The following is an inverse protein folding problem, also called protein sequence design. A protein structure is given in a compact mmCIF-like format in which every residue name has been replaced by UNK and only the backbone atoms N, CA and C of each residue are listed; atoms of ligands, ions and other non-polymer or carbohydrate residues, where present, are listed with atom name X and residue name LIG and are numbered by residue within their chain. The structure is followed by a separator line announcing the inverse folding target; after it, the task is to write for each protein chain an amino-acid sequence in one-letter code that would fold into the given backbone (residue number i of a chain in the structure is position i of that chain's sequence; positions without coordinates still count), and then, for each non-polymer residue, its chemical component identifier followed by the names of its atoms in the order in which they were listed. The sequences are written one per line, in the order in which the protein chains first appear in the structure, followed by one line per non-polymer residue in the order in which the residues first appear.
data_IF_860314662167
#
_entry.id   IF_860314662167
#
_cell.length_a   1.000
_cell.length_b   1.000
_cell.length_c   1.000
_cell.angle_alpha   90.00
_cell.angle_beta   90.00
_cell.angle_gamma   90.00
#
_symmetry.space_group_name_H-M   'P 1'
#
loop_
_entity.id
_entity.type
_entity.pdbx_description
1 polymer ?
#
# COMPACT_ATOMS: atom_id res chain seq x y z
N UNK A 1 -25.93 0.81 -21.53
CA UNK A 1 -25.73 -0.58 -21.24
C UNK A 1 -25.32 -0.31 -19.62
N UNK A 2 -25.39 -1.34 -19.39
CA UNK A 2 -25.01 -1.59 -17.87
C UNK A 2 -23.84 -2.52 -17.55
N UNK A 3 -22.62 -2.15 -17.36
CA UNK A 3 -21.78 -3.35 -16.93
C UNK A 3 -22.00 -4.02 -15.40
N UNK A 4 -22.07 -3.24 -14.81
CA UNK A 4 -21.86 -4.15 -13.31
C UNK A 4 -22.26 -3.04 -12.02
N UNK A 5 -21.90 -3.51 -10.94
CA UNK A 5 -22.61 -2.64 -9.41
C UNK A 5 -20.72 -2.52 -8.97
N UNK A 6 -20.75 -1.69 -8.40
CA UNK A 6 -19.80 -1.61 -6.83
C UNK A 6 -20.85 -1.56 -5.93
N UNK A 7 -20.34 -2.37 -5.19
CA UNK A 7 -21.04 -2.91 -3.91
C UNK A 7 -21.41 -1.80 -3.00
N UNK A 8 -20.40 -0.74 -2.45
CA UNK A 8 -19.80 0.38 -1.46
C UNK A 8 -18.55 1.11 -2.13
N UNK A 9 -17.64 1.67 -1.37
CA UNK A 9 -16.90 2.62 -1.63
C UNK A 9 -15.82 2.68 -0.34
N UNK A 10 -14.68 2.08 -0.51
CA UNK A 10 -13.79 2.44 0.77
C UNK A 10 -13.94 1.91 2.17
N UNK A 11 -15.09 0.84 2.68
CA UNK A 11 -15.40 0.58 3.44
C UNK A 11 -15.08 0.42 4.74
N UNK A 12 -13.58 1.12 4.78
CA UNK A 12 -13.03 1.57 6.00
C UNK A 12 -12.65 0.50 6.67
N UNK A 13 -12.07 -1.17 5.80
CA UNK A 13 -11.78 -2.17 6.34
C UNK A 13 -10.58 -2.22 7.75
N UNK A 14 -10.80 -0.99 8.20
CA UNK A 14 -9.72 -1.12 9.40
C UNK A 14 -9.77 -1.83 10.66
N UNK A 15 -8.56 -3.08 10.83
CA UNK A 15 -8.63 -3.97 11.74
C UNK A 15 -9.27 -4.13 13.17
N UNK A 16 -8.06 -2.98 13.36
CA UNK A 16 -7.99 -3.01 15.07
C UNK A 16 -9.89 -2.43 15.44
N UNK A 17 -9.96 -1.42 14.38
CA UNK A 17 -11.27 -0.64 15.07
C UNK A 17 -12.49 -1.55 14.60
N UNK A 18 -12.56 -2.37 13.83
CA UNK A 18 -13.68 -3.20 13.70
C UNK A 18 -13.21 -4.54 14.54
N UNK A 19 -12.37 -4.85 14.99
CA UNK A 19 -11.86 -6.13 16.13
C UNK A 19 -12.43 -5.34 17.14
N UNK A 20 -12.41 -3.94 17.79
CA UNK A 20 -12.73 -3.48 18.88
C UNK A 20 -13.87 -3.37 18.95
N UNK A 21 -15.20 -2.56 18.15
CA UNK A 21 -16.16 -2.21 17.87
C UNK A 21 -17.06 -3.92 18.03
N UNK A 22 -16.39 -4.59 17.71
CA UNK A 22 -17.15 -6.15 17.36
C UNK A 22 -17.16 -6.80 19.16
N UNK A 23 -16.22 -6.32 20.11
CA UNK A 23 -15.77 -6.54 21.22
C UNK A 23 -16.49 -5.42 22.07
N UNK A 24 -17.03 -4.46 21.60
CA UNK A 24 -18.42 -3.43 22.27
C UNK A 24 -19.28 -3.52 22.00
N UNK A 25 -20.06 -4.75 21.00
CA UNK A 25 -21.09 -5.28 20.80
C UNK A 25 -22.15 -6.28 21.60
N UNK A 26 -23.64 -6.14 21.38
CA UNK A 26 -24.35 -6.51 22.63
C UNK A 26 -23.87 -8.68 22.70
N UNK A 27 -23.91 -9.19 23.91
CA UNK A 27 -23.74 -10.78 23.67
C UNK A 27 -24.38 -11.42 22.41
N UNK A 28 -25.66 -10.98 22.32
CA UNK A 28 -26.81 -11.34 21.08
C UNK A 28 -26.39 -11.13 20.19
N UNK A 29 -24.91 -10.22 19.64
CA UNK A 29 -24.73 -10.01 17.98
C UNK A 29 -23.94 -11.37 17.48
N UNK A 30 -24.15 -11.83 16.58
CA UNK A 30 -23.74 -12.68 15.76
C UNK A 30 -22.29 -12.56 15.40
N UNK A 31 -21.68 -11.17 15.38
CA UNK A 31 -20.73 -10.81 14.95
C UNK A 31 -20.07 -11.43 15.96
N UNK A 32 -19.99 -10.52 17.66
CA UNK A 32 -19.07 -10.79 18.81
C UNK A 32 -19.49 -12.29 18.74
N UNK A 33 -20.42 -13.14 18.72
CA UNK A 33 -20.34 -14.83 18.98
C UNK A 33 -19.74 -15.55 18.15
N UNK A 34 -19.52 -14.43 16.60
CA UNK A 34 -18.67 -15.84 15.81
C UNK A 34 -17.09 -15.36 16.28
N UNK A 35 -16.52 -14.13 16.99
CA UNK A 35 -15.17 -13.47 17.14
C UNK A 35 -15.08 -14.36 18.42
N UNK A 36 -16.24 -14.61 19.78
CA UNK A 36 -15.91 -15.53 20.72
C UNK A 36 -15.41 -16.78 20.40
N UNK A 37 -16.12 -17.55 19.18
CA UNK A 37 -16.15 -18.58 19.27
C UNK A 37 -14.68 -19.07 18.44
N UNK A 38 -14.49 -18.45 17.83
CA UNK A 38 -13.00 -17.97 16.99
C UNK A 38 -11.71 -17.62 17.87
N UNK A 39 -11.91 -16.89 19.04
CA UNK A 39 -11.12 -16.86 19.75
C UNK A 39 -10.98 -18.35 21.07
N UNK A 40 -12.14 -18.78 21.01
CA UNK A 40 -11.80 -20.07 22.28
C UNK A 40 -11.69 -21.00 21.25
N UNK A 41 -11.96 -21.20 19.62
CA UNK A 41 -10.92 -22.33 18.88
C UNK A 41 -9.59 -21.76 18.74
N UNK A 42 -9.07 -20.60 18.79
CA UNK A 42 -7.49 -20.74 18.47
C UNK A 42 -6.92 -20.89 20.16
N UNK A 43 -7.62 -20.04 21.15
CA UNK A 43 -7.21 -20.46 22.04
C UNK A 43 -7.20 -21.76 23.07
N UNK A 44 -7.85 -22.58 22.08
CA UNK A 44 -8.26 -24.13 22.76
C UNK A 44 -9.01 -24.17 24.01
N UNK A 45 -9.95 -22.95 24.19
CA UNK A 45 -10.42 -22.55 25.57
C UNK A 45 -9.72 -22.47 26.65
N UNK A 46 -8.36 -22.28 26.39
CA UNK A 46 -7.69 -21.57 27.54
C UNK A 46 -7.47 -20.52 27.69
N UNK A 47 -7.93 -19.88 28.55
CA UNK A 47 -7.72 -18.98 29.06
C UNK A 47 -6.46 -17.67 29.20
N UNK A 48 -5.55 -18.75 30.33
CA UNK A 48 -4.18 -18.48 30.17
C UNK A 48 -3.61 -18.08 28.61
N UNK A 49 -3.70 -18.93 27.73
CA UNK A 49 -3.11 -18.99 26.27
C UNK A 49 -3.32 -17.45 25.86
N UNK A 50 -4.84 -17.07 25.92
CA UNK A 50 -5.15 -15.89 25.25
C UNK A 50 -4.22 -15.01 25.52
N UNK A 51 -4.20 -14.66 27.36
CA UNK A 51 -3.76 -14.01 27.80
C UNK A 51 -2.29 -13.17 27.47
N UNK A 52 -1.55 -14.63 26.91
CA UNK A 52 -0.09 -14.73 26.25
C UNK A 52 0.00 -13.59 24.99
N UNK A 53 -1.29 -13.31 24.02
CA UNK A 53 -1.43 -12.65 22.98
C UNK A 53 -2.33 -11.15 23.37
N UNK A 54 -3.32 -11.26 24.60
CA UNK A 54 -3.62 -10.22 24.82
C UNK A 54 -3.96 -9.54 26.08
N UNK A 55 -4.06 -8.81 26.33
CA UNK A 55 -4.40 -7.95 27.51
C UNK A 55 -5.94 -7.71 27.56
N UNK A 56 -6.47 -8.12 28.31
CA UNK A 56 -8.24 -8.00 28.95
C UNK A 56 -8.29 -7.03 29.74
N UNK A 57 -9.57 -6.57 29.25
CA UNK A 57 -9.64 -5.38 29.92
C UNK A 57 -11.15 -5.29 30.44
N UNK A 58 -11.57 -5.28 32.06
CA UNK A 58 -13.02 -5.86 32.67
C UNK A 58 -13.18 -7.40 32.71
N UNK A 59 -12.86 -7.87 32.60
CA UNK A 59 -12.47 -9.02 32.73
C UNK A 59 -11.84 -10.81 32.78
N UNK A 60 -11.96 -11.77 33.51
CA UNK A 60 -10.63 -12.67 33.70
C UNK A 60 -11.31 -14.05 33.33
N UNK A 61 -12.06 -13.83 32.63
CA UNK A 61 -12.55 -15.52 31.66
C UNK A 61 -13.46 -15.43 30.50
N UNK A 62 -13.43 -16.51 30.08
CA UNK A 62 -14.01 -16.51 28.41
C UNK A 62 -15.70 -16.44 29.00
N UNK A 63 -15.77 -16.96 29.38
CA UNK A 63 -18.05 -16.49 29.97
C UNK A 63 -18.42 -15.18 30.21
N UNK A 64 -17.23 -14.23 31.11
CA UNK A 64 -16.99 -12.78 31.50
C UNK A 64 -16.95 -11.99 29.59
N UNK A 65 -15.80 -12.61 29.19
CA UNK A 65 -15.86 -11.76 27.86
C UNK A 65 -16.49 -12.10 26.53
N UNK A 66 -17.40 -13.29 26.95
CA UNK A 66 -18.87 -13.53 26.52
C UNK A 66 -19.67 -12.24 26.37
N UNK A 67 -19.81 -11.86 27.52
CA UNK A 67 -20.53 -11.02 28.10
C UNK A 67 -20.56 -9.21 27.70
N UNK A 68 -18.91 -9.13 27.69
CA UNK A 68 -18.56 -7.99 27.89
C UNK A 68 -16.92 -7.69 27.72
N UNK A 69 -16.20 -6.85 28.29
CA UNK A 69 -14.81 -6.72 28.30
C UNK A 69 -14.20 -6.64 26.47
N UNK A 70 -13.04 -6.01 27.00
CA UNK A 70 -12.06 -5.68 25.15
C UNK A 70 -10.85 -6.43 25.98
N UNK A 71 -10.52 -6.57 24.30
CA UNK A 71 -8.84 -7.11 24.17
C UNK A 71 -7.79 -6.30 23.67
N UNK A 72 -6.82 -6.28 23.91
CA UNK A 72 -5.88 -5.27 23.63
C UNK A 72 -4.58 -5.91 22.74
N UNK A 73 -4.00 -6.00 22.11
CA UNK A 73 -3.20 -6.40 21.80
C UNK A 73 -2.07 -6.98 22.62
N UNK A 74 -1.11 -7.32 23.04
CA UNK A 74 0.45 -7.74 23.57
C UNK A 74 1.41 -7.10 22.74
N UNK A 75 2.55 -6.30 22.84
CA UNK A 75 3.09 -6.19 22.08
C UNK A 75 4.26 -7.19 22.20
N UNK A 76 4.79 -7.60 20.60
CA UNK A 76 5.78 -8.38 20.42
C UNK A 76 4.78 -9.67 20.30
N UNK A 77 3.47 -10.03 20.57
CA UNK A 77 2.70 -11.09 20.48
C UNK A 77 2.67 -11.77 19.12
N UNK A 78 1.21 -12.84 19.39
CA UNK A 78 1.17 -13.58 17.71
C UNK A 78 -0.57 -13.12 17.54
N UNK A 79 -1.37 -12.30 18.47
CA UNK A 79 -3.00 -12.51 18.51
C UNK A 79 -2.97 -11.48 17.21
N UNK A 80 -1.99 -10.58 16.42
CA UNK A 80 -2.68 -10.04 15.36
C UNK A 80 -2.82 -11.15 14.26
N UNK A 81 -2.57 -12.18 14.44
CA UNK A 81 -2.99 -13.43 13.29
C UNK A 81 -4.53 -13.86 13.77
N UNK A 82 -4.78 -14.04 14.65
CA UNK A 82 -6.17 -13.65 15.09
C UNK A 82 -7.09 -12.64 15.36
N UNK A 83 -6.64 -11.36 14.99
CA UNK A 83 -7.32 -10.44 14.40
C UNK A 83 -7.38 -10.28 13.01
N UNK A 84 -6.58 -10.07 12.02
CA UNK A 84 -6.39 -10.73 10.59
C UNK A 84 -7.86 -11.88 10.14
N UNK A 85 -7.18 -12.98 10.59
CA UNK A 85 -8.20 -14.16 10.68
C UNK A 85 -9.62 -13.85 11.37
N UNK A 86 -10.14 -12.76 12.00
CA UNK A 86 -10.95 -12.47 12.37
C UNK A 86 -12.00 -11.53 10.91
N UNK A 87 -11.14 -10.63 10.58
CA UNK A 87 -11.23 -9.68 9.47
C UNK A 87 -11.26 -10.61 8.33
N UNK A 88 -10.86 -11.41 7.73
CA UNK A 88 -11.27 -12.37 6.92
C UNK A 88 -12.81 -12.64 7.00
N UNK A 89 -13.15 -13.32 7.89
CA UNK A 89 -14.17 -14.20 8.52
C UNK A 89 -16.04 -12.27 8.28
N UNK A 90 -15.11 -11.49 8.84
CA UNK A 90 -16.09 -10.22 8.45
C UNK A 90 -16.36 -9.80 6.74
N UNK A 91 -14.60 -9.94 6.35
CA UNK A 91 -15.23 -9.58 4.75
C UNK A 91 -15.61 -11.04 3.69
N UNK A 92 -15.53 -12.04 4.37
CA UNK A 92 -16.72 -13.11 3.64
C UNK A 92 -17.68 -13.03 3.86
N UNK A 93 -18.37 -12.90 5.31
CA UNK A 93 -19.62 -12.56 5.46
C UNK A 93 -20.63 -11.58 4.18
N UNK A 94 -19.49 -10.29 4.35
CA UNK A 94 -19.87 -9.36 3.75
C UNK A 94 -20.21 -9.51 2.19
N UNK A 95 -18.86 -9.89 1.91
CA UNK A 95 -19.04 -10.25 0.33
C UNK A 95 -19.86 -11.39 -0.24
N UNK A 96 -20.49 -12.39 0.62
CA UNK A 96 -21.19 -13.78 0.07
C UNK A 96 -22.61 -13.03 0.28
N UNK A 97 -23.05 -11.74 0.77
CA UNK A 97 -24.36 -11.61 1.37
C UNK A 97 -24.59 -10.37 0.04
N UNK A 98 -23.42 -9.62 -0.54
CA UNK A 98 -23.43 -8.91 -1.21
C UNK A 98 -23.72 -9.73 -2.98
N UNK A 99 -23.01 -10.68 -2.68
CA UNK A 99 -23.54 -11.49 -4.32
C UNK A 99 -24.57 -12.18 -4.08
N UNK A 100 -25.07 -12.50 -2.92
CA UNK A 100 -26.68 -13.11 -3.24
C UNK A 100 -27.48 -11.86 -3.16
N UNK A 101 -27.50 -10.96 -2.63
CA UNK A 101 -28.75 -9.51 -3.24
C UNK A 101 -28.26 -9.80 -4.45
N UNK A 102 -27.74 -9.05 -4.95
CA UNK A 102 -27.17 -8.53 -6.42
C UNK A 102 -27.30 -9.55 -7.33
N UNK A 103 -27.14 -10.66 -7.14
CA UNK A 103 -27.29 -12.21 -8.07
C UNK A 103 -28.96 -12.29 -7.85
N UNK A 104 -29.53 -12.34 -7.09
CA UNK A 104 -31.24 -12.17 -6.97
C UNK A 104 -31.87 -11.43 -7.63
N UNK A 105 -31.60 -9.76 -8.11
CA UNK A 105 -31.53 -8.72 -8.05
C UNK A 105 -31.77 -8.47 -9.91
N UNK A 106 -30.55 -8.68 -10.07
CA UNK A 106 -29.95 -8.87 -11.35
C UNK A 106 -28.85 -9.93 -11.75
N UNK A 107 -29.00 -11.18 -11.98
CA UNK A 107 -27.99 -12.11 -12.06
C UNK A 107 -27.49 -11.81 -13.37
N UNK A 108 -27.24 -11.10 -14.52
CA UNK A 108 -26.20 -10.82 -15.33
C UNK A 108 -25.10 -9.57 -14.96
N UNK A 109 -25.32 -8.15 -14.28
CA UNK A 109 -24.98 -7.67 -13.67
C UNK A 109 -23.22 -8.03 -12.96
N UNK A 110 -22.70 -8.00 -13.75
CA UNK A 110 -20.78 -7.89 -12.41
C UNK A 110 -20.92 -7.07 -11.46
N UNK A 111 -20.27 -8.34 -10.22
CA UNK A 111 -20.07 -8.05 -8.92
C UNK A 111 -18.75 -7.24 -8.97
N UNK A 112 -18.42 -6.12 -8.89
CA UNK A 112 -17.73 -5.16 -9.29
C UNK A 112 -16.85 -4.68 -7.50
N UNK A 113 -16.80 -5.21 -6.95
CA UNK A 113 -16.73 -5.20 -5.49
C UNK A 113 -16.48 -3.95 -5.20
N UNK A 114 -16.13 -3.38 -3.95
CA UNK A 114 -16.42 -2.44 -3.02
C UNK A 114 -15.49 -0.96 -2.92
N UNK A 115 -14.12 -1.37 -4.02
CA UNK A 115 -13.59 -0.36 -4.16
C UNK A 115 -12.36 0.29 -3.08
N UNK A 116 -11.45 -0.94 -2.56
CA UNK A 116 -10.46 -0.40 -1.98
C UNK A 116 -9.64 0.45 -2.16
N UNK A 117 -9.43 1.28 -0.95
CA UNK A 117 -8.79 2.55 -0.98
C UNK A 117 -7.17 1.98 -1.12
N UNK A 118 -6.59 2.85 -2.12
CA UNK A 118 -5.18 2.94 -1.84
C UNK A 118 -4.45 2.06 -1.05
N UNK A 119 -4.64 1.30 -0.35
CA UNK A 119 -4.34 0.19 0.69
C UNK A 119 -5.20 -1.04 0.42
N UNK A 120 -4.85 -2.04 1.01
CA UNK A 120 -6.46 -3.27 1.24
C UNK A 120 -5.11 -4.38 2.58
N UNK A 121 -6.47 -4.86 3.24
CA UNK A 121 -5.85 -6.27 3.79
C UNK A 121 -5.76 -7.28 3.20
N UNK A 122 -4.85 -8.19 3.14
CA UNK A 122 -4.55 -9.56 2.19
C UNK A 122 -5.81 -10.93 2.67
N UNK A 123 -6.30 -10.88 3.84
CA UNK A 123 -7.15 -11.33 4.24
C UNK A 123 -8.71 -10.93 3.54
N UNK A 124 -8.98 -9.42 3.39
CA UNK A 124 -9.95 -8.94 3.24
C UNK A 124 -10.20 -9.53 1.28
N UNK A 125 -8.88 -8.93 0.10
CA UNK A 125 -8.94 -9.50 -0.74
C UNK A 125 -9.33 -10.78 -0.90
N UNK A 126 -8.22 -11.86 -0.39
CA UNK A 126 -9.11 -13.39 -0.06
C UNK A 126 -10.49 -13.60 -0.21
N UNK A 127 -11.23 -12.69 0.94
CA UNK A 127 -12.55 -13.32 0.83
C UNK A 127 -13.29 -13.01 -0.08
N UNK A 128 -12.68 -11.87 -0.76
CA UNK A 128 -13.55 -10.99 -1.81
C UNK A 128 -13.11 -12.16 -2.97
N UNK A 129 -12.38 -12.90 -3.24
CA UNK A 129 -12.06 -13.70 -4.65
C UNK A 129 -13.42 -14.14 -4.95
N UNK A 130 -14.04 -15.10 -3.62
CA UNK A 130 -15.30 -16.30 -4.29
C UNK A 130 -16.28 -15.29 -4.81
N UNK A 131 -16.68 -14.13 -4.63
CA UNK A 131 -17.81 -13.74 -4.59
C UNK A 131 -17.89 -12.37 -5.14
N UNK A 132 -17.06 -11.88 -6.05
CA UNK A 132 -16.80 -10.55 -7.05
C UNK A 132 -16.82 -11.57 -8.32
N UNK A 133 -16.42 -10.09 -9.52
CA UNK A 133 -16.14 -10.73 -10.62
C UNK A 133 -14.65 -9.82 -10.78
N UNK A 134 -14.49 -8.85 -10.74
CA UNK A 134 -13.27 -7.81 -10.58
C UNK A 134 -13.10 -7.50 -9.24
N UNK A 135 -11.77 -7.35 -8.75
CA UNK A 135 -11.29 -7.14 -7.97
C UNK A 135 -11.22 -5.32 -8.16
N UNK A 136 -11.69 -4.04 -7.16
CA UNK A 136 -11.60 -2.53 -7.57
C UNK A 136 -10.39 -2.46 -6.26
N UNK A 137 -10.13 -1.08 -6.72
CA UNK A 137 -9.36 -0.52 -5.71
C UNK A 137 -8.95 1.00 -6.45
N UNK A 138 -9.52 2.33 -5.60
CA UNK A 138 -9.24 3.68 -5.65
C UNK A 138 -7.45 3.82 -5.96
N UNK A 139 -6.69 3.97 -6.59
CA UNK A 139 -5.25 3.45 -6.78
C UNK A 139 -4.74 4.77 -7.71
N UNK A 140 -3.81 5.75 -6.47
CA UNK A 140 -3.43 6.77 -7.44
C UNK A 140 -2.04 6.63 -7.63
N UNK A 141 -1.45 6.90 -8.15
CA UNK A 141 0.07 7.30 -8.63
C UNK A 141 0.53 7.44 -7.38
N UNK A 142 2.24 6.67 -7.02
CA UNK A 142 2.60 6.47 -6.22
C UNK A 142 3.48 7.80 -5.68
N UNK A 143 3.84 8.36 -7.03
CA UNK A 143 4.26 9.32 -7.43
C UNK A 143 4.26 10.55 -8.33
N UNK A 144 4.26 11.65 -8.16
CA UNK A 144 3.99 12.50 -9.14
C UNK A 144 4.39 12.95 -10.39
N UNK A 145 5.21 11.68 -10.93
CA UNK A 145 5.01 11.59 -12.22
C UNK A 145 4.00 10.45 -12.98
N UNK A 146 3.11 10.14 -12.37
CA UNK A 146 1.94 9.01 -12.71
C UNK A 146 2.59 7.77 -12.95
N UNK A 147 3.63 7.01 -12.39
CA UNK A 147 3.98 5.99 -12.20
C UNK A 147 3.37 5.32 -10.38
N UNK A 148 3.57 4.09 -10.31
CA UNK A 148 2.86 3.28 -9.35
C UNK A 148 4.28 2.39 -8.94
N UNK A 149 4.28 1.78 -7.38
CA UNK A 149 4.53 0.29 -7.22
C UNK A 149 4.33 -0.60 -8.07
N UNK A 150 5.19 -1.33 -7.94
CA UNK A 150 4.48 -2.67 -8.97
C UNK A 150 3.80 -3.79 -7.91
N UNK A 151 4.45 -3.98 -6.62
CA UNK A 151 3.64 -5.15 -5.79
C UNK A 151 2.10 -5.11 -5.80
N UNK A 152 1.69 -3.45 -6.33
CA UNK A 152 0.23 -3.37 -5.49
C UNK A 152 -0.78 -4.25 -5.91
N UNK A 153 -0.98 -3.89 -7.66
CA UNK A 153 -2.03 -4.20 -8.00
C UNK A 153 -1.40 -6.05 -8.40
N UNK A 154 -0.20 -6.28 -8.76
CA UNK A 154 0.35 -7.75 -9.09
C UNK A 154 -0.35 -8.71 -7.80
N UNK A 155 -0.27 -7.86 -6.40
CA UNK A 155 -0.22 -9.03 -5.74
C UNK A 155 -1.85 -8.44 -4.77
N UNK A 156 -2.64 -7.86 -5.35
CA UNK A 156 -4.13 -7.95 -5.77
C UNK A 156 -4.35 -8.52 -6.71
N UNK A 157 -4.29 -9.08 -7.80
CA UNK A 157 -4.61 -10.00 -8.86
C UNK A 157 -4.03 -11.58 -8.45
N UNK A 158 -2.90 -11.51 -7.77
CA UNK A 158 -2.61 -12.59 -7.41
C UNK A 158 -3.83 -13.57 -5.84
N UNK A 159 -3.80 -12.28 -5.14
CA UNK A 159 -4.19 -12.85 -4.08
C UNK A 159 -6.08 -13.09 -4.39
N UNK A 160 -6.60 -12.27 -5.65
CA UNK A 160 -8.23 -12.43 -5.97
C UNK A 160 -8.55 -13.71 -7.06
N UNK A 161 -7.13 -13.67 -7.83
CA UNK A 161 -6.93 -14.44 -9.02
C UNK A 161 -8.06 -13.41 -10.16
N UNK A 162 -8.68 -12.61 -9.39
CA UNK A 162 -9.28 -11.66 -10.52
C UNK A 162 -8.66 -9.96 -11.37
N UNK A 163 -9.54 -10.39 -12.59
CA UNK A 163 -9.16 -9.09 -13.06
C UNK A 163 -9.34 -7.84 -12.16
N UNK A 164 -8.73 -6.68 -12.44
CA UNK A 164 -8.40 -5.58 -11.39
C UNK A 164 -9.02 -4.09 -12.11
N UNK A 165 -9.75 -3.42 -11.82
CA UNK A 165 -10.51 -2.49 -11.93
C UNK A 165 -9.75 -1.33 -11.06
N UNK A 166 -9.13 0.05 -11.82
CA UNK A 166 -8.57 0.98 -10.72
C UNK A 166 -10.08 1.84 -11.17
N UNK A 167 -10.38 1.69 -9.87
CA UNK A 167 -11.74 2.31 -9.88
C UNK A 167 -12.17 4.06 -9.57
N UNK A 168 -10.81 4.85 -9.02
CA UNK A 168 -10.75 6.39 -9.17
C UNK A 168 -8.80 6.59 -9.30
N UNK A 169 -8.64 7.17 -9.99
CA UNK A 169 -7.22 7.35 -9.86
C UNK A 169 -7.58 9.01 -10.54
N UNK A 170 -6.39 10.07 -9.69
CA UNK A 170 -6.06 11.80 -10.39
C UNK A 170 -4.92 12.12 -10.03
N UNK A 171 -4.77 13.18 -11.31
CA UNK A 171 -3.42 14.31 -10.64
C UNK A 171 -4.04 15.33 -10.46
N UNK A 172 -3.27 16.08 -9.41
CA UNK A 172 -3.50 17.45 -9.56
C UNK A 172 -2.73 18.32 -9.81
N UNK A 173 -2.87 20.02 -9.90
CA UNK A 173 -1.84 20.81 -10.48
C UNK A 173 -2.31 22.21 -9.70
N UNK A 174 -1.52 22.95 -9.15
CA UNK A 174 -0.92 24.07 -8.60
C UNK A 174 -1.44 25.47 -9.34
N UNK A 175 -1.51 25.20 -10.54
CA UNK A 175 -1.65 26.03 -11.52
C UNK A 175 -2.92 25.38 -12.06
N UNK A 176 -4.06 25.79 -11.57
CA UNK A 176 -5.49 25.51 -11.65
C UNK A 176 -6.61 27.56 -11.55
N UNK A 177 -7.42 27.02 -12.51
CA UNK A 177 -8.30 27.89 -12.44
C UNK A 177 -9.29 28.48 -11.52
N UNK A 178 -10.01 27.37 -10.86
CA UNK A 178 -10.98 27.05 -9.82
C UNK A 178 -10.75 27.44 -8.40
N UNK A 179 -9.15 27.99 -8.31
CA UNK A 179 -8.87 28.54 -7.07
C UNK A 179 -8.55 27.65 -6.19
N UNK A 180 -8.17 26.21 -6.21
CA UNK A 180 -8.75 24.64 -5.45
C UNK A 180 -6.87 25.12 -4.66
N UNK A 181 -6.63 24.96 -3.20
CA UNK A 181 -5.83 24.82 -3.10
C UNK A 181 -5.00 23.57 -2.86
N UNK A 182 -5.60 22.52 -3.19
CA UNK A 182 -5.33 21.22 -3.19
C UNK A 182 -4.19 20.78 -1.98
N UNK A 183 -4.84 21.09 -1.07
CA UNK A 183 -3.94 20.69 0.51
C UNK A 183 -4.51 20.18 1.17
N UNK A 184 -5.98 19.36 1.43
CA UNK A 184 -6.14 18.16 1.92
C UNK A 184 -5.80 17.03 1.77
N UNK A 185 -4.95 16.61 2.68
CA UNK A 185 -4.30 15.10 3.13
C UNK A 185 -3.07 14.98 1.55
N UNK A 186 -2.64 13.53 1.03
CA UNK A 186 -1.36 13.44 0.33
C UNK A 186 -1.80 13.05 -1.38
N UNK A 187 -2.03 13.74 -2.23
CA UNK A 187 -2.71 13.16 -3.40
C UNK A 187 -1.13 13.45 -3.86
N UNK A 188 -1.51 13.26 -5.39
CA UNK A 188 -0.15 13.61 -6.00
C UNK A 188 -0.59 14.90 -7.17
N UNK A 189 0.16 16.25 -6.66
CA UNK A 189 0.14 17.63 -6.57
C UNK A 189 1.15 17.73 -7.43
N UNK A 190 1.32 18.06 -8.72
CA UNK A 190 2.20 18.42 -9.82
C UNK A 190 2.36 20.49 -10.15
N UNK A 191 2.91 20.80 -10.67
CA UNK A 191 3.33 22.31 -10.32
C UNK A 191 1.83 23.03 -12.33
N UNK A 192 1.77 22.25 -13.29
CA UNK A 192 1.54 22.57 -14.35
C UNK A 192 0.27 21.97 -14.81
N UNK A 193 -0.23 22.85 -16.01
CA UNK A 193 -1.66 21.45 -16.15
C UNK A 193 -0.85 20.58 -17.30
N UNK A 194 -0.12 21.12 -17.50
CA UNK A 194 0.79 19.97 -19.03
C UNK A 194 1.60 18.71 -18.20
N UNK A 195 1.94 19.17 -16.69
CA UNK A 195 2.79 18.30 -16.09
C UNK A 195 1.96 17.27 -15.51
N UNK A 196 0.21 17.67 -15.26
CA UNK A 196 -0.74 16.95 -14.76
C UNK A 196 -1.31 15.79 -16.38
N UNK A 197 -1.11 16.65 -16.87
CA UNK A 197 -1.28 15.95 -18.22
C UNK A 197 -0.28 14.55 -18.20
N UNK A 198 0.65 15.11 -18.41
CA UNK A 198 1.84 13.90 -18.98
C UNK A 198 1.66 12.82 -17.73
N UNK A 199 1.38 13.76 -16.36
CA UNK A 199 1.23 12.26 -15.30
C UNK A 199 -0.09 11.48 -15.35
N UNK A 200 -0.96 11.80 -16.00
CA UNK A 200 -2.00 11.15 -16.40
C UNK A 200 -1.80 10.16 -17.79
N UNK A 201 -1.10 10.74 -18.94
CA UNK A 201 -0.70 9.60 -19.81
C UNK A 201 0.15 8.46 -19.14
N UNK A 202 1.01 9.06 -18.29
CA UNK A 202 2.21 7.58 -17.67
C UNK A 202 1.14 6.87 -16.81
N UNK A 203 0.34 6.83 -16.03
CA UNK A 203 -0.74 6.36 -15.08
C UNK A 203 -1.79 5.45 -16.33
N UNK A 204 -2.29 6.23 -17.10
CA UNK A 204 -2.73 5.63 -17.93
C UNK A 204 -2.16 4.07 -18.68
N UNK A 205 -1.28 4.92 -19.77
CA UNK A 205 -0.34 4.00 -20.34
C UNK A 205 0.17 2.78 -19.27
N UNK A 206 0.47 3.23 -17.74
CA UNK A 206 0.86 1.74 -17.11
C UNK A 206 -0.39 0.72 -17.12
N UNK A 207 -1.38 1.25 -16.54
CA UNK A 207 -2.83 0.79 -16.22
C UNK A 207 -2.76 -0.12 -17.43
N UNK A 208 -2.90 0.40 -18.90
CA UNK A 208 -3.67 0.07 -19.60
C UNK A 208 -2.64 -1.79 -20.32
N UNK A 209 -1.05 -1.35 -19.84
CA UNK A 209 0.04 -2.18 -20.10
C UNK A 209 0.09 -3.26 -19.40
N UNK A 210 -0.80 -3.40 -18.19
CA UNK A 210 -0.91 -4.48 -16.84
C UNK A 210 -1.80 -5.09 -17.57
N UNK A 211 -1.45 -6.74 -17.69
CA UNK A 211 -2.49 -7.66 -18.55
C UNK A 211 -3.96 -7.76 -18.23
N UNK A 212 -3.77 -7.88 -16.55
CA UNK A 212 -5.00 -8.45 -15.60
C UNK A 212 -5.64 -6.68 -15.45
N UNK A 213 -5.55 -5.92 -15.37
CA UNK A 213 -6.25 -4.41 -15.50
C UNK A 213 -7.26 -4.37 -16.95
N UNK A 214 -8.68 -4.43 -16.32
CA UNK A 214 -9.62 -4.34 -17.13
C UNK A 214 -10.56 -2.99 -17.17
N UNK A 215 -9.59 -2.16 -16.52
CA UNK A 215 -10.51 -0.25 -16.53
C UNK A 215 -9.88 0.14 -15.83
N UNK A 216 -9.79 1.45 -15.85
CA UNK A 216 -9.51 2.73 -15.05
C UNK A 216 -10.31 3.93 -15.50
N UNK A 217 -10.65 4.86 -14.08
CA UNK A 217 -12.16 5.32 -13.65
C UNK A 217 -11.10 6.63 -13.70
N UNK A 218 -11.23 8.09 -14.46
CA UNK A 218 -10.82 8.91 -13.63
C UNK A 218 -11.55 9.70 -12.52
N UNK A 219 -11.13 9.65 -11.27
CA UNK A 219 -12.21 11.11 -10.69
C UNK A 219 -11.65 12.09 -10.63
N UNK A 220 -12.73 13.25 -10.81
CA UNK A 220 -13.62 13.25 -11.37
C UNK A 220 -14.06 13.99 -12.45
N UNK A 221 -15.67 14.10 -12.59
CA UNK A 221 -15.63 14.89 -13.80
C UNK A 221 -15.49 16.58 -13.72
N UNK A 222 -15.55 17.56 -12.50
CA UNK A 222 -15.55 18.40 -12.35
C UNK A 222 -14.51 18.72 -11.18
N UNK A 223 -13.75 20.07 -11.11
CA UNK A 223 -12.70 20.76 -10.29
C UNK A 223 -14.31 20.83 -8.88
N UNK A 224 -13.56 20.34 -7.53
CA UNK A 224 -14.41 20.17 -6.12
C UNK A 224 -14.42 22.07 -6.22
N UNK A 225 -15.46 22.10 -5.35
CA UNK A 225 -15.12 23.68 -4.84
C UNK A 225 -14.57 24.48 -4.22
N UNK A 226 -13.99 25.72 -4.80
CA UNK A 226 -12.98 26.46 -4.20
C UNK A 226 -12.70 26.53 -2.48
N UNK A 227 -13.34 26.62 -1.59
CA UNK A 227 -14.14 26.64 -0.35
C UNK A 227 -13.90 25.23 0.08
N UNK A 228 -14.21 24.72 -0.47
CA UNK A 228 -14.15 22.57 -0.40
C UNK A 228 -15.63 22.29 -0.04
N UNK A 229 -15.78 21.06 -0.77
CA UNK A 229 -16.96 20.07 0.14
C UNK A 229 -17.31 20.52 1.38
N UNK A 230 -18.03 19.67 1.69
CA UNK A 230 -18.86 18.99 2.78
C UNK A 230 -18.27 18.56 3.86
N UNK A 231 -16.66 18.07 3.30
CA UNK A 231 -15.80 17.17 4.28
C UNK A 231 -14.55 18.16 4.05
N UNK A 232 -14.50 19.27 3.37
CA UNK A 232 -13.59 20.51 3.15
C UNK A 232 -12.66 20.00 2.43
N UNK A 233 -12.88 18.97 1.24
CA UNK A 233 -11.84 18.60 -0.01
C UNK A 233 -12.24 19.48 -0.80
N UNK A 234 -11.03 20.55 -1.51
CA UNK A 234 -11.00 21.26 -1.95
C UNK A 234 -9.65 21.07 -3.73
N UNK A 235 -9.96 20.22 -4.39
CA UNK A 235 -9.12 19.74 -5.05
C UNK A 235 -9.40 20.09 -6.55
N UNK A 236 -8.32 20.22 -7.20
CA UNK A 236 -8.72 20.37 -8.78
C UNK A 236 -8.33 18.96 -9.55
N UNK A 237 -9.35 18.27 -9.12
CA UNK A 237 -9.76 16.99 -10.07
C UNK A 237 -10.17 16.64 -11.18
N UNK A 238 -10.88 17.89 -11.24
CA UNK A 238 -11.52 17.81 -13.07
C UNK A 238 -11.14 17.38 -14.03
N UNK A 239 -11.89 17.04 -14.76
CA UNK A 239 -11.59 17.40 -16.89
C UNK A 239 -11.78 18.87 -16.93
N UNK A 240 -13.02 19.18 -16.24
CA UNK A 240 -13.35 20.68 -16.11
C UNK A 240 -13.03 21.35 -14.93
N UNK A 241 -13.14 22.52 -14.72
CA UNK A 241 -13.12 23.70 -14.25
C UNK A 241 -14.74 24.25 -13.55
N UNK A 242 -14.76 24.85 -12.51
CA UNK A 242 -16.49 24.88 -11.45
C UNK A 242 -17.31 25.94 -12.48
N UNK A 243 -16.52 26.41 -13.90
CA UNK A 243 -17.55 27.15 -14.87
C UNK A 243 -17.24 25.96 -16.22
N UNK A 244 -16.99 24.69 -15.85
CA UNK A 244 -17.69 24.10 -16.91
C UNK A 244 -16.51 24.08 -18.16
N UNK A 245 -15.25 24.69 -18.50
CA UNK A 245 -14.17 24.51 -18.78
C UNK A 245 -13.60 23.90 -19.17
N UNK A 246 -13.51 23.41 -20.10
CA UNK A 246 -12.21 21.67 -20.33
C UNK A 246 -10.43 22.06 -19.61
N UNK A 247 -10.20 21.06 -18.94
CA UNK A 247 -8.15 21.27 -18.97
C UNK A 247 -7.78 20.91 -20.19
N UNK A 248 -7.82 21.83 -21.35
CA UNK A 248 -7.59 21.19 -22.42
C UNK A 248 -6.01 20.64 -22.81
N UNK A 249 -5.07 20.69 -22.39
CA UNK A 249 -4.14 19.50 -22.19
C UNK A 249 -4.48 18.69 -21.14
N UNK A 250 -5.32 18.11 -20.23
CA UNK A 250 -5.30 17.15 -19.80
C UNK A 250 -6.68 16.30 -21.05
N UNK A 251 -7.38 16.96 -21.31
CA UNK A 251 -8.96 16.83 -22.22
C UNK A 251 -7.76 15.77 -23.41
N UNK A 252 -7.24 16.85 -23.65
CA UNK A 252 -6.07 16.37 -25.31
C UNK A 252 -5.46 15.32 -25.02
N UNK A 253 -4.98 15.46 -23.88
CA UNK A 253 -4.18 14.10 -23.54
C UNK A 253 -4.96 12.57 -23.48
N UNK A 254 -6.12 12.82 -22.86
CA UNK A 254 -7.24 11.75 -22.14
C UNK A 254 -7.76 11.34 -24.44
N UNK A 255 -8.07 11.77 -25.30
CA UNK A 255 -8.48 11.91 -26.37
C UNK A 255 -7.56 11.43 -27.40
N UNK A 256 -6.27 11.61 -27.32
CA UNK A 256 -4.98 11.43 -28.17
C UNK A 256 -4.39 10.23 -27.59
N UNK A 257 -5.27 9.22 -26.51
CA UNK A 257 -4.32 7.83 -26.28
C UNK A 257 -5.13 6.93 -27.06
N UNK A 258 -4.60 5.76 -27.97
CA UNK A 258 -4.76 5.02 -28.39
C UNK A 258 -5.26 3.25 -27.69
N UNK A 259 -6.24 3.59 -26.42
CA UNK A 259 -5.73 2.55 -25.38
C UNK A 259 -6.03 1.27 -25.74
N UNK A 260 -6.62 0.76 -26.87
CA UNK A 260 -6.75 -0.62 -27.59
C UNK A 260 -5.84 -0.79 -28.39
N UNK A 261 -4.79 0.08 -29.06
CA UNK A 261 -3.63 -0.29 -29.58
C UNK A 261 -2.39 -0.48 -28.33
N UNK A 262 -2.69 0.31 -27.08
CA UNK A 262 -2.02 0.39 -26.24
C UNK A 262 -2.26 -1.63 -25.27
N UNK A 263 -2.93 -1.76 -25.05
CA UNK A 263 -3.49 -2.76 -24.37
C UNK A 263 -3.14 -3.78 -25.50
N UNK A 264 -3.44 -3.98 -26.76
CA UNK A 264 -3.39 -5.27 -27.54
C UNK A 264 -1.63 -5.67 -27.94
N UNK A 265 -0.69 -4.42 -27.79
CA UNK A 265 0.83 -5.19 -27.67
C UNK A 265 0.90 -5.69 -27.10
N UNK A 266 1.85 -6.81 -27.16
CA UNK A 266 3.10 -7.39 -26.12
C UNK A 266 3.52 -6.72 -25.72
N UNK A 267 3.65 -7.06 -24.22
CA UNK A 267 4.19 -6.01 -23.23
C UNK A 267 5.52 -6.93 -23.35
N UNK A 268 6.56 -6.22 -23.26
CA UNK A 268 8.25 -7.23 -22.66
C UNK A 268 8.16 -6.65 -21.53
N UNK A 269 8.55 -7.94 -21.12
CA UNK A 269 9.43 -7.86 -19.71
C UNK A 269 9.90 -6.52 -19.37
N UNK A 270 9.47 -5.83 -17.87
CA UNK A 270 10.43 -5.07 -17.38
C UNK A 270 11.25 -4.93 -16.77
N UNK A 271 11.94 -4.00 -17.44
CA UNK A 271 13.40 -4.06 -16.90
C UNK A 271 13.40 -3.75 -15.34
N UNK A 272 14.79 -3.84 -14.61
CA UNK A 272 14.90 -4.61 -13.56
C UNK A 272 16.54 -4.33 -13.28
N UNK A 273 16.41 -4.72 -11.59
CA UNK A 273 18.56 -4.06 -11.25
C UNK A 273 19.42 -5.91 -11.76
N UNK A 274 18.42 -6.71 -12.24
CA UNK A 274 19.53 -7.74 -13.01
C UNK A 274 19.97 -7.50 -14.08
N UNK A 275 19.65 -6.51 -15.06
CA UNK A 275 20.18 -5.64 -15.98
C UNK A 275 21.11 -4.97 -15.53
N UNK A 276 21.67 -4.34 -14.65
CA UNK A 276 22.25 -3.83 -13.99
C UNK A 276 21.77 -2.51 -13.07
N UNK A 277 22.32 -2.25 -11.60
CA UNK A 277 22.30 -1.31 -11.09
C UNK A 277 22.34 0.33 -11.45
N UNK A 278 21.13 1.18 -11.62
CA UNK A 278 21.69 2.37 -12.41
C UNK A 278 22.28 3.62 -10.80
N UNK A 279 23.36 4.35 -11.69
CA UNK A 279 23.92 5.67 -10.82
C UNK A 279 22.60 5.95 -9.85
N UNK A 280 22.97 6.67 -8.84
CA UNK A 280 21.83 7.54 -7.78
C UNK A 280 21.77 8.95 -8.25
N UNK A 281 20.31 9.73 -7.79
CA UNK A 281 20.84 10.79 -8.60
C UNK A 281 21.43 11.78 -7.63
N UNK A 282 21.92 13.13 -7.90
CA UNK A 282 22.86 13.42 -7.01
C UNK A 282 22.43 13.40 -5.63
N UNK A 283 21.45 13.73 -5.36
CA UNK A 283 21.01 13.68 -3.67
C UNK A 283 20.12 12.51 -3.63
N UNK A 284 20.50 11.28 -3.00
CA UNK A 284 19.76 10.33 -3.48
C UNK A 284 18.56 10.00 -2.17
N UNK A 285 18.56 10.92 -0.76
CA UNK A 285 17.92 10.70 -0.23
C UNK A 285 17.32 12.44 0.11
N UNK A 286 17.36 12.96 -0.93
CA UNK A 286 16.80 14.72 -1.05
C UNK A 286 15.40 14.12 -1.05
N UNK A 287 14.20 15.51 -0.60
CA UNK A 287 13.08 15.65 -1.53
C UNK A 287 12.39 13.95 -1.20
N UNK A 288 12.49 13.22 0.32
CA UNK A 288 12.68 12.64 1.25
C UNK A 288 11.06 13.13 1.64
N UNK A 289 9.83 13.73 1.09
CA UNK A 289 8.79 14.36 1.25
C UNK A 289 7.43 12.96 0.56
N UNK A 290 6.07 13.19 1.11
CA UNK A 290 5.31 12.81 0.22
C UNK A 290 5.53 12.71 -1.21
N UNK A 291 4.95 11.64 -2.34
CA UNK A 291 5.04 11.45 -3.52
C UNK A 291 6.20 12.00 -4.24
N UNK A 292 7.44 12.57 -3.66
CA UNK A 292 8.55 12.53 -4.07
C UNK A 292 9.72 12.23 -3.65
N UNK A 293 9.54 11.03 -2.67
CA UNK A 293 10.37 10.26 -1.86
C UNK A 293 10.73 9.19 -2.99
N UNK A 294 12.41 8.69 -3.18
CA UNK A 294 12.46 7.87 -4.50
C UNK A 294 11.97 8.47 -6.03
N UNK A 295 11.64 9.53 -6.08
CA UNK A 295 10.81 9.80 -7.52
C UNK A 295 12.16 9.88 -8.34
N UNK A 296 13.34 10.61 -8.15
CA UNK A 296 14.17 10.84 -8.95
C UNK A 296 15.45 9.43 -9.14
N UNK A 297 14.96 8.57 -8.56
CA UNK A 297 15.33 7.13 -8.76
C UNK A 297 15.34 6.59 -9.67
N UNK A 298 16.02 6.00 -10.91
CA UNK A 298 15.86 4.78 -11.74
C UNK A 298 15.40 3.75 -11.05
N UNK A 299 13.65 4.10 -10.93
CA UNK A 299 12.98 3.05 -9.91
C UNK A 299 13.10 1.63 -11.20
N UNK A 300 13.19 1.77 -12.34
CA UNK A 300 12.77 0.77 -13.24
C UNK A 300 14.05 -0.26 -13.27
N UNK A 301 15.16 0.11 -13.37
CA UNK A 301 16.64 -0.70 -13.76
C UNK A 301 16.72 -0.84 -12.35
N UNK A 302 16.69 0.53 -11.15
CA UNK A 302 16.88 -0.09 -9.65
C UNK A 302 15.82 -1.18 -9.28
N UNK A 303 14.71 -1.93 -9.50
CA UNK A 303 13.80 -2.66 -9.17
C UNK A 303 14.33 -3.93 -8.73
N UNK A 304 14.24 -4.49 -7.40
CA UNK A 304 14.61 -5.78 -6.70
C UNK A 304 13.84 -6.68 -6.92
N UNK A 305 13.97 -7.48 -8.01
CA UNK A 305 12.52 -8.54 -8.27
C UNK A 305 12.50 -9.09 -6.37
N UNK A 306 11.49 -9.40 -5.70
CA UNK A 306 10.89 -9.89 -4.22
C UNK A 306 10.82 -11.15 -4.75
N UNK A 307 11.93 -12.01 -3.63
CA UNK A 307 11.56 -13.60 -3.31
C UNK A 307 9.88 -14.32 -3.20
N UNK A 308 9.35 -13.47 -2.35
CA UNK A 308 8.18 -13.39 -1.67
C UNK A 308 6.97 -13.80 -2.82
N UNK A 309 6.30 -14.33 -3.32
CA UNK A 309 5.10 -14.34 -4.31
C UNK A 309 4.56 -13.37 -4.18
N UNK A 310 3.58 -13.03 -2.49
CA UNK A 310 2.82 -11.76 -2.74
C UNK A 310 3.40 -10.56 -1.57
N UNK A 311 4.37 -10.41 -2.65
CA UNK A 311 5.00 -8.63 -1.50
C UNK A 311 3.81 -7.93 -1.54
N UNK A 312 4.16 -7.02 -0.42
CA UNK A 312 3.34 -6.30 0.21
C UNK A 312 4.04 -4.48 0.07
N UNK A 313 5.26 -4.98 -0.54
CA UNK A 313 6.89 -3.98 -0.87
C UNK A 313 7.42 -4.16 -2.08
N UNK A 314 7.83 -3.18 -2.33
CA UNK A 314 8.88 -2.81 -3.18
C UNK A 314 10.44 -2.71 -2.97
N UNK A 315 11.10 -2.67 -3.45
CA UNK A 315 13.05 -2.38 -3.17
C UNK A 315 13.43 -1.97 -4.18
N UNK A 316 14.14 -0.86 -4.03
CA UNK A 316 15.25 -0.51 -5.47
C UNK A 316 16.59 -0.54 -4.99
N UNK A 317 17.36 -0.37 -5.42
CA UNK A 317 18.79 -0.29 -5.23
C UNK A 317 19.72 0.85 -6.82
N UNK A 318 19.95 1.84 -5.90
CA UNK A 318 21.26 2.85 -6.78
C UNK A 318 22.50 2.94 -5.80
N UNK A 319 23.08 3.27 -6.93
CA UNK A 319 24.69 3.40 -6.05
C UNK A 319 25.42 5.02 -6.62
N UNK A 320 26.62 5.15 -5.78
CA UNK A 320 27.24 5.93 -6.11
C UNK A 320 28.80 5.77 -5.48
N UNK A 321 29.96 6.48 -5.88
CA UNK A 321 30.97 5.89 -5.60
C UNK A 321 31.22 5.74 -3.66
N UNK A 322 30.80 6.12 -3.06
CA UNK A 322 30.61 6.04 -1.40
C UNK A 322 29.69 4.92 -0.94
N UNK A 323 28.36 4.92 -1.61
CA UNK A 323 27.91 4.23 -0.90
C UNK A 323 26.60 3.16 -2.00
N UNK A 324 25.86 2.20 -1.80
CA UNK A 324 24.80 1.76 -2.47
C UNK A 324 23.82 2.26 -1.13
N UNK A 325 22.69 2.55 -2.15
CA UNK A 325 21.43 3.31 -1.43
C UNK A 325 20.29 2.24 -1.74
N UNK A 326 19.80 1.67 -0.67
CA UNK A 326 18.41 1.29 -0.50
C UNK A 326 17.11 1.76 -0.50
N UNK A 327 16.19 1.74 -1.83
CA UNK A 327 15.11 2.43 -1.36
C UNK A 327 13.76 1.57 -1.23
N UNK A 328 12.60 1.17 -0.15
CA UNK A 328 12.06 0.87 0.39
C UNK A 328 10.42 1.53 0.21
N UNK A 329 9.32 0.72 -0.39
CA UNK A 329 8.18 1.42 -0.59
C UNK A 329 7.16 0.44 -0.33
N UNK A 330 6.48 0.37 0.86
CA UNK A 330 5.65 -0.37 1.47
C UNK A 330 4.26 0.06 1.59
N UNK A 331 3.37 -0.72 1.96
CA UNK A 331 2.37 -1.04 2.64
C UNK A 331 2.37 -1.36 4.09
N UNK A 332 2.01 -0.59 5.21
CA UNK A 332 2.16 -1.01 6.58
C UNK A 332 0.95 -0.46 7.16
N UNK A 333 0.47 -1.43 7.73
CA UNK A 333 -0.92 -0.94 8.11
C UNK A 333 -0.83 -1.48 9.55
N UNK A 334 -0.50 -0.68 10.39
CA UNK A 334 -0.12 -1.11 11.94
C UNK A 334 -1.26 0.52 12.76
N UNK A 335 -2.40 -0.48 13.26
CA UNK A 335 -3.44 0.37 14.22
C UNK A 335 -3.37 0.47 15.77
N UNK A 336 -3.04 2.25 15.62
CA UNK A 336 -2.93 2.74 16.92
C UNK A 336 -3.91 1.73 18.50
N UNK A 337 -5.21 2.31 17.97
CA UNK A 337 -6.21 1.07 18.36
C UNK A 337 -6.02 -0.28 19.13
N UNK A 338 -5.26 -0.84 18.32
CA UNK A 338 -4.84 -2.69 19.36
C UNK A 338 -4.10 -1.95 20.37
N UNK A 339 -4.04 -1.15 20.64
CA UNK A 339 -3.36 -0.89 21.93
C UNK A 339 -4.09 -0.10 22.77
N UNK A 340 -4.04 -0.61 24.37
CA UNK A 340 -4.43 0.05 25.27
C UNK A 340 -3.88 1.49 25.04
N UNK A 341 -2.50 1.41 25.26
CA UNK A 341 -2.29 2.69 25.10
C UNK A 341 -2.28 3.63 24.27
N UNK A 342 -2.88 3.53 23.02
CA UNK A 342 -3.36 4.22 21.87
C UNK A 342 -2.03 4.65 21.22
N UNK A 343 -0.67 3.65 21.14
CA UNK A 343 0.47 3.98 20.62
C UNK A 343 1.19 2.49 20.43
N UNK A 344 1.52 2.20 18.67
CA UNK A 344 2.07 1.34 18.48
C UNK A 344 3.65 1.16 19.46
N UNK A 345 3.88 -0.34 20.08
CA UNK A 345 5.11 0.05 20.62
C UNK A 345 6.33 -0.52 19.21
N UNK A 346 7.18 -0.26 20.10
CA UNK A 346 8.46 -0.06 19.30
C UNK A 346 9.08 -1.78 18.46
N UNK A 347 8.61 -2.74 19.05
CA UNK A 347 8.46 -3.92 19.04
C UNK A 347 7.76 -4.25 17.79
N UNK A 348 6.32 -3.83 17.90
CA UNK A 348 5.44 -3.94 16.30
C UNK A 348 5.69 -3.03 14.97
N UNK A 349 6.08 -2.11 15.33
CA UNK A 349 6.72 -1.42 14.52
C UNK A 349 7.57 -2.43 13.48
N UNK A 350 7.24 -2.09 11.93
CA UNK A 350 7.97 -2.32 10.99
C UNK A 350 9.68 -2.49 10.83
N UNK A 351 9.89 -4.24 11.11
CA UNK A 351 11.48 -4.25 10.66
C UNK A 351 11.88 -4.22 8.91
N UNK A 352 13.19 -3.91 9.51
CA UNK A 352 13.59 -3.86 8.00
C UNK A 352 15.26 -3.99 8.07
N UNK A 353 15.52 -5.23 7.65
CA UNK A 353 16.66 -6.13 7.90
C UNK A 353 17.94 -6.29 6.81
N UNK A 354 18.93 -5.80 6.71
CA UNK A 354 19.70 -6.13 5.30
C UNK A 354 20.92 -7.16 5.58
N UNK A 355 21.22 -7.81 5.34
CA UNK A 355 22.37 -9.09 5.38
C UNK A 355 23.35 -8.46 3.80
N UNK A 356 24.18 -8.37 4.26
CA UNK A 356 25.61 -8.22 3.48
C UNK A 356 26.57 -9.02 3.71
N UNK A 357 27.12 -9.98 2.45
CA UNK A 357 27.92 -11.66 2.69
C UNK A 357 28.31 -11.82 3.80
N UNK A 358 29.34 -12.18 4.88
CA UNK A 358 29.36 -12.46 6.46
C UNK A 358 29.52 -11.35 7.48
N UNK A 359 29.25 -10.31 7.08
CA UNK A 359 28.81 -9.12 8.33
C UNK A 359 27.39 -9.37 8.99
N UNK A 360 27.51 -9.02 10.14
CA UNK A 360 25.93 -8.73 11.02
C UNK A 360 24.99 -8.24 9.78
N UNK A 361 23.93 -8.50 9.96
CA UNK A 361 22.80 -7.59 9.58
C UNK A 361 22.34 -6.50 10.29
N UNK A 362 22.47 -5.39 9.31
CA UNK A 362 22.00 -3.94 9.66
C UNK A 362 20.40 -4.17 10.04
N UNK A 363 19.83 -3.90 11.26
CA UNK A 363 18.25 -3.61 11.37
C UNK A 363 17.94 -2.17 11.80
N UNK A 364 16.50 -2.18 10.72
CA UNK A 364 15.91 -1.02 11.33
C UNK A 364 14.54 -0.94 11.79
N UNK A 365 14.03 -0.35 12.53
CA UNK A 365 12.68 -0.19 12.99
C UNK A 365 12.26 1.18 12.21
N UNK A 366 11.35 1.27 11.47
CA UNK A 366 10.76 2.10 10.61
C UNK A 366 9.06 1.87 11.33
N UNK A 367 8.53 2.84 10.45
CA UNK A 367 6.94 3.10 10.18
C UNK A 367 6.36 3.47 11.49
N UNK A 368 4.90 3.46 11.68
CA UNK A 368 4.34 4.07 12.80
C UNK A 368 4.51 5.44 13.08
N UNK A 369 5.01 6.33 12.19
CA UNK A 369 5.02 7.94 12.53
C UNK A 369 6.29 7.74 13.36
N UNK A 370 6.87 7.18 13.52
CA UNK A 370 8.26 7.17 14.68
C UNK A 370 9.39 7.79 13.45
N UNK A 371 10.36 8.12 13.97
CA UNK A 371 11.42 7.74 13.27
C UNK A 371 12.67 6.77 13.09
N UNK A 372 12.48 6.68 12.53
CA UNK A 372 14.29 5.37 12.38
C UNK A 372 14.90 5.36 13.25
N UNK A 373 14.81 3.73 13.82
CA UNK A 373 15.71 3.10 14.74
C UNK A 373 16.76 1.96 14.23
N UNK A 374 17.96 2.65 13.98
CA UNK A 374 18.95 1.51 13.39
C UNK A 374 20.02 0.96 14.01
N UNK A 375 20.06 -0.04 14.29
CA UNK A 375 21.74 -0.54 14.99
C UNK A 375 23.02 -0.57 14.68
N UNK A 376 22.83 -0.07 13.55
CA UNK A 376 24.27 -0.02 12.62
C UNK A 376 24.45 1.71 12.57
N UNK A 377 25.29 2.06 13.40
CA UNK A 377 25.71 3.84 12.77
C UNK A 377 26.12 3.79 11.75
N UNK A 378 26.73 3.52 11.77
CA UNK A 378 27.47 3.95 9.69
C UNK A 378 26.73 3.99 8.39
N UNK A 379 25.04 3.88 9.10
CA UNK A 379 23.82 3.16 7.86
C UNK A 379 23.35 4.45 8.40
N UNK A 380 22.72 5.20 7.60
CA UNK A 380 21.79 6.72 7.71
C UNK A 380 20.55 6.15 7.18
N UNK A 381 19.59 6.08 7.81
CA UNK A 381 18.01 5.70 7.63
C UNK A 381 17.08 6.87 7.53
N UNK A 382 16.34 6.69 6.60
CA UNK A 382 15.42 8.19 6.60
C UNK A 382 13.83 7.16 6.45
N UNK A 383 12.77 7.78 6.74
CA UNK A 383 11.40 7.37 6.02
C UNK A 383 10.08 8.01 6.65
N UNK A 384 9.43 7.57 6.01
CA UNK A 384 8.09 8.56 5.75
C UNK A 384 7.12 7.54 6.08
N UNK A 385 5.95 7.23 7.11
CA UNK A 385 4.87 6.75 7.82
C UNK A 385 4.13 7.37 8.58
N UNK A 386 3.21 6.44 8.28
CA UNK A 386 2.48 6.63 9.88
C UNK A 386 0.83 6.94 8.99
N UNK A 387 -0.36 6.97 9.71
CA UNK A 387 -1.63 6.93 9.79
C UNK A 387 -1.83 8.14 8.52
N UNK A 388 -1.63 9.55 8.46
CA UNK A 388 -1.04 10.56 7.78
C UNK A 388 -0.57 10.08 6.12
N UNK A 389 0.54 9.15 6.07
CA UNK A 389 0.74 8.67 4.99
C UNK A 389 -0.09 7.51 4.24
N UNK A 390 -1.16 7.43 4.73
CA UNK A 390 -2.15 6.32 4.16
C UNK A 390 -1.66 5.20 3.85
N UNK A 391 -1.18 4.64 5.03
CA UNK A 391 -0.86 3.14 5.41
C UNK A 391 0.97 3.11 4.91
N UNK A 392 1.07 4.07 4.11
CA UNK A 392 2.39 3.65 3.80
C UNK A 392 3.35 4.00 3.96
N UNK A 393 4.90 2.61 3.92
CA UNK A 393 6.12 3.15 5.00
C UNK A 393 6.87 3.39 3.54
N UNK A 394 7.62 4.13 3.38
CA UNK A 394 9.02 5.02 2.19
C UNK A 394 10.05 4.95 3.08
N UNK A 395 10.93 4.10 3.01
CA UNK A 395 12.50 4.75 3.71
C UNK A 395 13.00 4.38 2.95
N UNK A 396 14.46 4.73 2.98
CA UNK A 396 15.85 4.85 2.50
C UNK A 396 16.89 4.54 3.07
N UNK A 397 17.86 3.53 2.91
CA UNK A 397 19.47 3.25 3.33
C UNK A 397 20.10 3.74 3.22
N UNK A 398 20.96 4.46 3.22
CA UNK A 398 22.35 4.64 2.82
C UNK A 398 23.58 3.85 2.94
N UNK A 399 24.40 2.86 2.44
CA UNK A 399 25.11 2.08 3.08
C UNK A 399 26.23 1.76 2.55
N UNK A 400 27.47 2.72 3.43
CA UNK A 400 28.75 2.83 2.90
C UNK A 400 29.25 1.39 2.38
N UNK A 401 30.18 2.11 1.39
CA UNK A 401 31.29 1.35 0.42
C UNK A 401 31.81 0.15 1.28
N UNK A 402 32.47 0.57 2.86
CA UNK A 402 33.02 -0.35 3.73
C UNK A 402 32.77 -1.12 4.05
N UNK A 403 30.86 -0.69 4.21
CA UNK A 403 30.52 -2.23 4.44
C UNK A 403 30.66 -3.00 3.22
N UNK A 404 30.70 -3.33 2.28
CA UNK A 404 30.86 -4.04 1.60
C UNK A 404 32.86 -4.23 1.06
N UNK A 405 33.19 -3.86 1.71
CA UNK A 405 35.27 -4.55 2.12
C UNK A 405 35.69 -3.42 0.90
N UNK A 406 34.77 -2.39 0.51
CA UNK A 406 35.22 -0.99 -0.55
C UNK A 406 35.53 0.28 -0.03
N UNK A 407 36.95 0.56 -0.62
CA UNK A 407 36.77 1.87 -0.70
C UNK A 407 35.89 2.80 -1.31
N UNK A 408 35.46 2.21 -2.26
CA UNK A 408 35.09 3.22 -3.19
C UNK A 408 34.16 2.36 -4.44
N UNK A 409 33.01 2.59 -5.04
CA UNK A 409 32.39 1.63 -6.00
C UNK A 409 32.65 2.39 -7.25
N UNK A 410 32.94 1.37 -8.38
CA UNK A 410 33.00 1.84 -9.66
C UNK A 410 31.72 1.01 -10.08
N UNK A 411 31.68 1.01 -11.66
CA UNK A 411 30.56 0.35 -12.78
C UNK A 411 31.54 -1.09 -12.92
N UNK A 412 30.89 -1.51 -13.06
CA UNK A 412 30.97 -3.33 -13.12
C UNK A 412 31.80 -3.85 -11.80
N UNK A 413 31.61 -3.30 -10.31
CA UNK A 413 31.79 -3.88 -9.23
C UNK A 413 30.21 -4.21 -9.32
N UNK A 414 31.07 -5.78 -8.83
CA UNK A 414 28.85 -6.55 -8.03
C UNK A 414 29.11 -6.46 -6.61
N UNK A 415 27.92 -6.17 -5.92
CA UNK A 415 27.14 -6.42 -4.91
C UNK A 415 26.30 -7.56 -4.62
N UNK A 416 26.57 -7.85 -3.30
CA UNK A 416 25.25 -8.99 -2.88
C UNK A 416 24.78 -8.68 -1.47
N UNK A 417 23.66 -8.99 -1.31
CA UNK A 417 22.90 -8.49 -0.31
C UNK A 417 21.25 -9.75 -0.41
N UNK A 418 21.40 -9.65 0.95
CA UNK A 418 19.63 -10.42 1.32
C UNK A 418 18.88 -8.82 2.28
N UNK A 419 17.64 -8.94 2.04
CA UNK A 419 16.82 -7.75 2.22
C UNK A 419 15.67 -8.96 3.13
N UNK A 420 14.75 -8.38 4.18
CA UNK A 420 13.63 -9.24 4.72
C UNK A 420 12.64 -7.60 5.17
N UNK A 421 11.88 -7.65 5.18
CA UNK A 421 10.96 -6.39 5.45
C UNK A 421 9.95 -7.37 6.41
N UNK A 422 9.67 -7.10 7.76
CA UNK A 422 8.47 -7.29 8.67
C UNK A 422 7.57 -6.23 8.45
N UNK A 423 6.49 -6.38 8.53
CA UNK A 423 4.82 -5.41 8.46
C UNK A 423 3.97 -6.25 9.34
N UNK A 424 2.73 -5.06 9.37
CA UNK A 424 1.49 -5.80 9.75
C UNK A 424 1.73 -6.45 11.23
N UNK A 425 2.32 -5.49 12.19
CA UNK A 425 2.88 -6.11 13.23
C UNK A 425 3.51 -7.55 13.22
N UNK A 426 4.21 -7.79 12.24
CA UNK A 426 5.20 -9.21 12.25
C UNK A 426 3.96 -10.47 11.27
N UNK A 427 2.71 -9.79 10.85
CA UNK A 427 2.11 -11.10 9.93
C UNK A 427 2.80 -10.70 8.55
N UNK A 428 3.21 -10.23 8.07
CA UNK A 428 3.39 -9.77 6.77
C UNK A 428 5.00 -10.30 6.57
N UNK A 429 5.30 -10.54 5.50
CA UNK A 429 7.11 -10.83 5.37
C UNK A 429 7.53 -10.76 4.11
N UNK A 430 8.11 -9.75 4.03
CA UNK A 430 8.63 -9.64 2.46
C UNK A 430 10.34 -9.98 2.01
N UNK A 431 10.88 -10.99 1.15
CA UNK A 431 11.84 -10.83 0.98
C UNK A 431 12.39 -10.36 -0.23
N UNK A 432 13.81 -9.88 -0.08
CA UNK A 432 14.34 -9.99 -1.35
C UNK A 432 16.06 -10.64 -1.26
N UNK A 433 16.85 -11.08 -2.66
CA UNK A 433 17.93 -11.56 -2.73
C UNK A 433 18.36 -10.54 -3.97
N UNK A 434 19.68 -10.07 -3.01
CA UNK A 434 20.20 -9.60 -4.67
C UNK A 434 21.71 -10.14 -4.93
N UNK A 435 22.31 -10.50 -6.13
CA UNK A 435 23.37 -10.35 -6.63
C UNK A 435 23.95 -9.40 -7.81
N UNK A 436 23.82 -8.06 -8.13
CA UNK A 436 23.71 -7.42 -8.72
C UNK A 436 25.11 -6.06 -9.24
N UNK A 437 25.30 -6.21 -10.47
CA UNK A 437 26.70 -5.16 -11.09
C UNK A 437 26.12 -3.89 -10.84
N UNK A 438 27.07 -3.00 -10.62
CA UNK A 438 27.08 -1.54 -10.71
C UNK A 438 27.35 -1.13 -11.95
N UNK A 439 26.39 0.09 -12.76
CA UNK A 439 26.55 0.41 -14.32
C UNK A 439 26.45 1.96 -14.05
N UNK A 440 27.15 2.29 -14.87
CA UNK A 440 26.92 4.26 -15.44
C UNK A 440 25.44 4.09 -15.91
N UNK A 441 25.23 5.43 -16.14
CA UNK A 441 23.91 5.53 -16.92
C UNK A 441 24.81 5.73 -18.40
N UNK A 442 23.19 4.55 -19.19
CA UNK A 442 23.41 4.44 -20.73
C UNK A 442 22.50 4.95 -21.60
#
# INVERSE_FOLDING_TARGET
RLLGYYSDNEMGWWNATLFKMTLEHSPTSGQRQRLMKLLRETYHNTWAELLNDFEAEGVENFEELEQRGLLYLRPGSKGIRTCRAFLGLIAERYYSLVREIIRTYDPRGLILGDRYQSFYYPEVARASAPHVDTASANLNASWNDGTFTRYYLDTLHALTGKPVLVSEFYMCARQNRSGNRNDQGVFPVVATQRERALGFRNTVAALARTPFVVGADWFQYYDEPAHGRGDGENFNFGLVDIHDKPYEALTAAAAALDLVALKSKPHPARVDAAQGVPPAPGNPLGHFTPTLALKHWDRERGFVQPVSELPVADLYVCWNAKAVYLGLYAQDVVEEAFYKSKRVPESDRAEWVVSLQESKPIRARIGAGAKPVCDEPTVRVVNLSGVKLNTRNIAAMEIPATMFGKHRFKAGDTIEFASTFLTHCRADRVEWKGKVTLRNER
#
